data_IF_833298354171
#
_entry.id   IF_833298354171
#
_cell.length_a   1.000
_cell.length_b   1.000
_cell.length_c   1.000
_cell.angle_alpha   90.00
_cell.angle_beta   90.00
_cell.angle_gamma   90.00
#
_symmetry.space_group_name_H-M   'P 1'
#
loop_
_entity.id
_entity.type
_entity.pdbx_description
1 polymer ?
#
# COMPACT_ATOMS: atom_id res chain seq x y z
N UNK A 1 -29.01 4.42 10.27
CA UNK A 1 -28.90 3.94 9.34
C UNK A 1 -29.46 2.70 9.68
N UNK A 2 -30.73 2.08 9.02
CA UNK A 2 -31.12 0.98 9.42
C UNK A 2 -30.31 -0.22 8.33
N UNK A 3 -29.46 -0.78 8.80
CA UNK A 3 -28.43 -1.78 7.99
C UNK A 3 -28.27 -3.29 8.88
N UNK A 4 -28.27 -4.16 8.31
CA UNK A 4 -28.03 -5.23 9.29
C UNK A 4 -26.74 -5.47 9.45
N UNK A 5 -25.68 -4.63 9.65
CA UNK A 5 -24.13 -4.34 9.66
C UNK A 5 -23.83 -2.84 10.37
N UNK A 6 -23.37 -2.60 11.51
CA UNK A 6 -22.86 -1.72 12.00
C UNK A 6 -21.05 -1.45 11.18
N UNK A 7 -22.08 0.65 11.66
CA UNK A 7 -20.44 1.62 10.82
C UNK A 7 -19.13 0.82 11.34
N UNK A 8 -19.08 0.59 12.77
CA UNK A 8 -17.71 0.27 13.28
C UNK A 8 -17.17 -1.31 12.88
N UNK A 9 -17.90 -1.89 12.04
CA UNK A 9 -17.79 -3.72 11.52
C UNK A 9 -16.10 -2.92 11.20
N UNK A 10 -15.28 -4.25 11.60
CA UNK A 10 -13.81 -4.22 11.01
C UNK A 10 -14.19 -5.01 9.97
N UNK A 11 -13.02 -4.88 8.97
CA UNK A 11 -13.23 -5.58 7.85
C UNK A 11 -12.33 -6.94 7.79
N UNK A 12 -12.55 -7.76 6.96
CA UNK A 12 -11.86 -8.88 6.64
C UNK A 12 -10.49 -9.18 6.35
N UNK A 13 -9.51 -9.40 7.03
CA UNK A 13 -8.16 -9.00 6.78
C UNK A 13 -7.74 -10.25 6.00
N UNK A 14 -6.15 -9.92 5.13
CA UNK A 14 -5.48 -10.83 4.64
C UNK A 14 -4.02 -11.68 5.52
N UNK A 15 -3.39 -12.24 5.13
CA UNK A 15 -2.15 -12.69 5.86
C UNK A 15 -1.34 -12.76 4.25
N UNK A 16 0.33 -12.36 4.68
CA UNK A 16 0.94 -13.03 2.88
C UNK A 16 1.46 -14.44 3.16
N UNK A 17 1.35 -14.16 1.89
CA UNK A 17 1.42 -15.41 1.12
C UNK A 17 2.69 -16.07 0.49
N UNK A 18 3.49 -16.80 0.39
CA UNK A 18 4.85 -16.81 -0.44
C UNK A 18 4.61 -17.50 -1.75
N UNK A 19 3.55 -17.52 -2.15
CA UNK A 19 3.24 -17.78 -3.61
C UNK A 19 1.75 -17.53 -3.84
N UNK A 20 1.37 -17.46 -5.36
CA UNK A 20 -0.32 -17.62 -5.48
C UNK A 20 -0.92 -19.11 -5.19
N UNK A 21 -1.64 -19.07 -4.24
CA UNK A 21 -2.51 -19.88 -3.58
C UNK A 21 -2.77 -20.94 -4.36
N UNK A 22 -2.85 -22.61 -4.85
CA UNK A 22 -3.32 -23.38 -5.50
C UNK A 22 -4.30 -24.24 -5.44
N UNK A 23 -5.16 -24.92 -5.96
CA UNK A 23 -6.31 -25.59 -5.86
C UNK A 23 -7.34 -25.13 -6.35
N UNK A 24 -8.61 -25.94 -6.51
CA UNK A 24 -10.16 -25.58 -6.35
C UNK A 24 -11.09 -24.35 -6.22
N UNK A 25 -10.38 -24.22 -4.68
CA UNK A 25 -11.40 -23.60 -4.06
C UNK A 25 -10.70 -22.32 -4.07
N UNK A 26 -10.19 -21.34 -4.90
CA UNK A 26 -9.14 -19.95 -4.77
C UNK A 26 -10.47 -19.60 -6.18
N UNK A 27 -10.74 -18.13 -5.84
CA UNK A 27 -10.06 -17.17 -6.73
C UNK A 27 -9.54 -15.52 -6.51
N UNK A 28 -9.11 -15.29 -7.73
CA UNK A 28 -7.80 -14.61 -7.86
C UNK A 28 -8.86 -12.92 -8.04
N UNK A 29 -7.92 -12.12 -7.68
CA UNK A 29 -8.50 -10.69 -8.01
C UNK A 29 -7.52 -9.63 -8.18
N UNK A 30 -7.06 -8.85 -8.87
CA UNK A 30 -6.17 -7.46 -8.69
C UNK A 30 -5.85 -7.05 -7.13
N UNK A 31 -4.69 -6.97 -6.87
CA UNK A 31 -4.28 -6.19 -5.13
C UNK A 31 -4.40 -4.86 -5.36
N UNK A 32 -5.35 -4.02 -5.33
CA UNK A 32 -5.32 -2.76 -5.44
C UNK A 32 -4.55 -1.74 -4.34
N UNK A 33 -3.67 -0.67 -4.85
CA UNK A 33 -3.45 0.01 -3.41
C UNK A 33 -4.15 1.36 -3.48
N UNK A 34 -5.01 1.54 -2.19
CA UNK A 34 -5.70 2.72 -2.27
C UNK A 34 -5.99 2.82 -0.29
N UNK A 35 -7.13 3.18 -0.05
CA UNK A 35 -7.61 3.10 0.82
C UNK A 35 -8.71 2.26 0.60
N UNK A 36 -8.64 1.19 1.72
CA UNK A 36 -9.73 0.22 1.65
C UNK A 36 -10.87 0.74 2.36
N UNK A 37 -12.17 0.96 2.20
CA UNK A 37 -13.40 1.55 2.33
C UNK A 37 -14.64 0.78 2.48
N UNK A 38 -14.49 0.64 3.56
CA UNK A 38 -16.26 0.46 4.04
C UNK A 38 -17.48 1.14 3.13
N UNK A 39 -18.67 1.15 2.24
CA UNK A 39 -19.61 1.95 1.83
C UNK A 39 -20.51 1.27 2.81
N UNK A 40 -21.55 2.42 2.92
CA UNK A 40 -22.79 1.94 3.59
C UNK A 40 -23.65 2.92 2.97
N UNK A 41 -24.73 2.51 2.50
CA UNK A 41 -25.74 2.80 1.54
C UNK A 41 -27.40 2.63 2.55
N UNK A 42 -27.75 3.72 2.66
CA UNK A 42 -29.42 4.14 3.31
C UNK A 42 -30.31 4.77 2.61
N UNK A 43 -30.76 4.33 1.82
CA UNK A 43 -31.60 5.57 0.70
C UNK A 43 -30.47 6.26 0.26
N UNK A 44 -30.59 7.96 0.49
CA UNK A 44 -29.72 8.73 -0.02
C UNK A 44 -28.57 9.15 1.23
N UNK A 45 -28.94 8.65 1.94
CA UNK A 45 -27.74 8.42 3.20
C UNK A 45 -26.22 7.40 2.88
N UNK A 46 -25.27 7.80 2.53
CA UNK A 46 -24.14 7.77 2.25
C UNK A 46 -22.88 7.80 3.28
N UNK A 47 -22.17 6.72 3.71
CA UNK A 47 -21.51 6.68 4.47
C UNK A 47 -20.00 5.54 4.20
N UNK A 48 -19.06 6.53 4.06
CA UNK A 48 -17.75 6.01 3.69
C UNK A 48 -16.89 5.76 5.31
N UNK A 49 -16.44 4.60 5.19
CA UNK A 49 -15.71 4.26 6.94
C UNK A 49 -14.30 3.57 6.14
N UNK A 50 -13.23 4.22 7.00
CA UNK A 50 -11.79 3.41 6.46
C UNK A 50 -11.67 2.05 7.33
N UNK A 51 -10.45 1.38 6.81
CA UNK A 51 -10.26 0.43 7.81
C UNK A 51 -9.99 0.33 9.09
N UNK A 52 -10.02 1.87 9.90
CA UNK A 52 -9.77 1.76 11.17
C UNK A 52 -10.88 2.52 11.72
N UNK A 53 -12.41 1.82 10.99
CA UNK A 53 -13.62 2.62 11.45
C UNK A 53 -13.23 4.02 11.40
N UNK A 54 -12.68 4.94 11.21
CA UNK A 54 -12.83 6.41 10.56
C UNK A 54 -13.41 6.68 9.15
N UNK A 55 -14.48 7.73 10.11
CA UNK A 55 -15.37 7.99 8.97
C UNK A 55 -14.50 9.06 7.81
N UNK A 56 -14.35 8.47 6.33
CA UNK A 56 -13.99 9.28 4.80
C UNK A 56 -14.82 10.23 4.14
N UNK A 57 -16.27 10.02 4.72
CA UNK A 57 -17.34 10.30 3.56
C UNK A 57 -17.81 11.73 3.06
N UNK A 58 -16.65 12.89 4.00
CA UNK A 58 -16.48 14.31 3.65
C UNK A 58 -15.02 14.01 2.53
N UNK A 59 -14.28 13.82 2.42
CA UNK A 59 -13.35 13.39 1.52
C UNK A 59 -13.34 13.49 0.35
N UNK A 60 -14.63 12.08 -0.10
CA UNK A 60 -14.92 11.78 -1.44
C UNK A 60 -16.39 12.24 -1.99
N UNK A 61 -16.27 13.48 -1.56
CA UNK A 61 -17.64 13.86 -2.42
C UNK A 61 -18.41 13.54 -3.64
N UNK A 62 -17.30 13.15 -4.48
CA UNK A 62 -17.43 12.78 -6.01
C UNK A 62 -18.03 11.41 -6.00
N UNK A 63 -17.73 10.69 -5.02
CA UNK A 63 -18.09 9.05 -5.47
C UNK A 63 -19.61 9.06 -4.63
N UNK A 64 -20.18 9.74 -4.03
CA UNK A 64 -21.72 10.08 -3.01
C UNK A 64 -22.73 9.80 -4.50
N UNK A 65 -22.73 10.58 -5.74
CA UNK A 65 -23.66 10.81 -6.21
C UNK A 65 -24.11 8.95 -6.72
N UNK A 66 -22.88 8.68 -7.13
CA UNK A 66 -22.80 7.42 -7.79
C UNK A 66 -23.26 6.04 -7.05
N UNK A 67 -23.17 6.13 -6.08
CA UNK A 67 -23.17 5.50 -5.00
C UNK A 67 -24.88 5.58 -4.40
N UNK A 68 -25.20 6.75 -4.28
CA UNK A 68 -26.97 6.78 -4.59
C UNK A 68 -27.67 6.17 -5.98
N UNK A 69 -27.20 5.81 -6.72
CA UNK A 69 -27.97 5.46 -8.45
C UNK A 69 -27.50 3.73 -8.47
N UNK A 70 -26.93 3.35 -7.16
CA UNK A 70 -27.08 2.28 -7.09
C UNK A 70 -28.28 1.40 -7.19
N UNK A 71 -28.70 0.23 -7.97
CA UNK A 71 -29.84 -0.41 -8.04
C UNK A 71 -30.70 -0.73 -6.73
N UNK A 72 -29.77 -0.94 -5.29
CA UNK A 72 -30.65 -1.33 -4.47
C UNK A 72 -29.81 0.02 -3.34
N UNK A 73 -31.50 0.56 -2.73
CA UNK A 73 -30.96 1.68 -1.85
C UNK A 73 -30.19 1.30 -0.42
N UNK A 74 -30.30 0.04 -0.27
CA UNK A 74 -29.51 -0.53 0.98
C UNK A 74 -28.36 -1.42 0.56
N UNK A 75 -27.30 -0.60 1.05
CA UNK A 75 -25.98 -2.26 0.50
C UNK A 75 -24.88 -1.46 1.63
N UNK A 76 -24.23 -2.74 1.55
CA UNK A 76 -23.21 -2.99 2.34
C UNK A 76 -22.08 -3.09 1.10
N UNK A 77 -20.97 -2.22 1.08
CA UNK A 77 -19.89 -2.67 -0.18
C UNK A 77 -18.73 -2.68 0.71
N UNK A 78 -17.62 -3.80 0.48
CA UNK A 78 -16.24 -3.37 0.56
C UNK A 78 -15.55 -3.42 -0.75
N UNK A 79 -14.26 -2.86 -0.48
CA UNK A 79 -13.95 -2.16 -1.94
C UNK A 79 -12.63 -1.43 -1.12
N UNK A 80 -11.85 -0.39 -2.25
CA UNK A 80 -10.73 0.14 -2.54
C UNK A 80 -11.23 1.81 -2.80
N UNK A 81 -10.93 2.72 -2.15
CA UNK A 81 -10.87 4.01 -3.06
C UNK A 81 -9.54 4.21 -3.53
N UNK A 82 -9.05 4.24 -5.25
CA UNK A 82 -8.03 5.00 -6.00
C UNK A 82 -8.06 6.21 -6.34
N UNK A 83 -7.22 6.47 -6.99
CA UNK A 83 -6.91 7.31 -7.89
C UNK A 83 -6.07 6.78 -8.52
N UNK A 84 -6.37 7.15 -10.13
CA UNK A 84 -5.74 7.45 -11.46
C UNK A 84 -4.79 7.93 -12.25
N UNK A 85 -3.65 8.32 -11.71
CA UNK A 85 -2.64 8.82 -12.59
C UNK A 85 -2.31 8.67 -13.95
N UNK A 86 -1.72 9.35 -14.67
CA UNK A 86 -1.10 8.84 -16.06
C UNK A 86 -0.55 7.88 -15.60
N UNK A 87 0.40 7.38 -15.01
CA UNK A 87 1.59 6.35 -15.16
C UNK A 87 0.55 4.69 -13.85
N UNK A 88 -0.48 4.90 -14.00
CA UNK A 88 -1.05 4.16 -13.06
C UNK A 88 -2.20 4.69 -11.99
N UNK A 89 -1.75 3.72 -11.08
CA UNK A 89 -2.55 4.17 -9.68
C UNK A 89 -1.57 5.26 -9.04
N UNK A 90 -2.19 6.35 -8.47
CA UNK A 90 -1.19 7.51 -7.75
C UNK A 90 -1.86 7.03 -6.02
N UNK A 91 -1.26 6.18 -5.58
CA UNK A 91 -1.74 6.57 -4.00
C UNK A 91 -1.00 8.13 -3.17
N UNK A 92 -0.47 8.83 -3.75
CA UNK A 92 0.14 10.26 -3.20
C UNK A 92 -1.00 10.99 -3.67
N UNK A 93 -1.03 11.45 -4.60
CA UNK A 93 -2.59 12.07 -4.74
C UNK A 93 -3.95 12.13 -3.96
N UNK A 94 -3.95 10.70 -3.87
CA UNK A 94 -5.30 9.83 -3.23
C UNK A 94 -5.03 10.11 -1.59
N UNK A 95 -3.51 10.10 -0.82
CA UNK A 95 -3.41 10.75 0.25
C UNK A 95 -3.55 12.06 0.46
N UNK A 96 -3.39 12.82 -0.30
CA UNK A 96 -3.53 14.21 -0.70
C UNK A 96 -4.96 14.81 -0.37
N UNK A 97 -5.88 13.35 -1.03
CA UNK A 97 -7.74 13.92 -0.68
C UNK A 97 -7.75 14.39 1.29
N UNK A 98 -7.19 13.36 1.61
CA UNK A 98 -7.20 13.78 3.31
C UNK A 98 -6.64 14.95 3.93
N UNK A 99 -7.71 15.96 3.62
CA UNK A 99 -7.33 17.47 3.79
C UNK A 99 -8.04 17.99 5.21
N UNK A 100 -7.80 18.54 5.66
CA UNK A 100 -8.60 19.49 6.78
C UNK A 100 -9.30 20.51 6.05
N UNK A 101 -8.80 21.65 5.15
CA UNK A 101 -9.73 22.27 4.62
C UNK A 101 -10.77 21.94 3.59
N UNK A 102 -12.11 22.20 3.89
CA UNK A 102 -12.65 21.27 2.90
C UNK A 102 -13.13 22.11 1.31
N UNK A 103 -12.31 23.45 0.79
CA UNK A 103 -12.20 24.08 -0.24
C UNK A 103 -11.05 22.94 -1.08
N UNK A 104 -10.23 22.65 0.15
CA UNK A 104 -8.85 21.82 -0.74
C UNK A 104 -9.49 20.43 -1.33
N UNK A 105 -10.09 20.06 -0.30
CA UNK A 105 -11.26 18.97 -0.99
C UNK A 105 -12.10 19.11 -2.18
N UNK A 106 -12.73 19.98 -1.85
CA UNK A 106 -13.88 20.11 -3.48
C UNK A 106 -12.62 20.21 -4.26
N UNK A 107 -11.66 21.07 -4.09
CA UNK A 107 -11.00 21.45 -5.61
C UNK A 107 -10.21 19.79 -6.15
N UNK A 108 -9.34 19.11 -5.23
CA UNK A 108 -9.02 17.77 -5.74
C UNK A 108 -9.67 16.73 -6.03
N UNK A 109 -10.94 16.80 -5.77
CA UNK A 109 -12.14 16.18 -6.11
C UNK A 109 -12.49 15.91 -7.40
N UNK A 110 -12.25 17.20 -7.87
CA UNK A 110 -12.92 17.75 -9.75
C UNK A 110 -11.22 17.80 -10.05
N UNK A 111 -10.02 17.99 -9.55
CA UNK A 111 -8.22 17.67 -10.15
C UNK A 111 -8.13 16.18 -10.44
N UNK A 112 -8.48 15.46 -9.41
CA UNK A 112 -7.50 14.04 -9.28
C UNK A 112 -9.06 12.99 -8.77
N UNK A 113 -9.82 13.40 -9.14
CA UNK A 113 -10.89 12.24 -8.47
C UNK A 113 -10.89 10.83 -8.40
N UNK A 114 -11.26 10.60 -7.53
CA UNK A 114 -11.40 9.04 -6.90
C UNK A 114 -12.40 8.22 -7.21
N UNK A 115 -11.80 6.67 -8.05
CA UNK A 115 -12.91 5.64 -7.99
C UNK A 115 -12.73 4.62 -7.15
N UNK A 116 -13.96 4.32 -7.01
CA UNK A 116 -14.44 2.88 -6.29
C UNK A 116 -14.14 1.88 -6.53
N UNK A 117 -13.41 0.88 -6.18
CA UNK A 117 -13.12 -0.41 -6.85
C UNK A 117 -13.52 -1.56 -5.50
N UNK A 118 -14.96 -1.80 -5.98
CA UNK A 118 -15.99 -2.96 -5.51
C UNK A 118 -15.35 -4.32 -5.74
N UNK A 119 -14.91 -4.59 -4.28
CA UNK A 119 -14.56 -6.64 -4.95
C UNK A 119 -15.82 -7.43 -3.73
N UNK A 120 -16.02 -7.12 -2.37
CA UNK A 120 -17.71 -7.42 -2.50
C UNK A 120 -18.77 -6.98 -1.38
N UNK A 121 -19.75 -7.64 -1.48
CA UNK A 121 -20.96 -7.14 -0.81
C UNK A 121 -21.59 -8.07 0.13
N UNK A 122 -22.01 -7.01 1.09
CA UNK A 122 -21.72 -7.44 2.42
C UNK A 122 -22.95 -8.01 3.56
N UNK A 123 -23.95 -6.82 2.39
CA UNK A 123 -25.77 -6.86 2.71
C UNK A 123 -26.03 -5.76 1.88
N UNK A 124 -27.88 -6.28 1.56
CA UNK A 124 -28.28 -5.73 0.73
C UNK A 124 -29.88 -6.01 0.79
N UNK A 125 -30.47 -4.87 1.22
CA UNK A 125 -31.75 -4.18 1.71
C UNK A 125 -31.80 -5.02 3.44
N UNK A 126 -31.98 -5.85 3.89
CA UNK A 126 -32.24 -6.20 4.83
C UNK A 126 -31.27 -7.75 5.29
N UNK A 127 -30.86 -8.17 4.19
CA UNK A 127 -30.13 -9.36 4.65
C UNK A 127 -28.82 -9.00 4.88
N UNK A 128 -28.06 -9.75 5.66
CA UNK A 128 -26.92 -10.18 5.74
C UNK A 128 -26.06 -11.28 5.49
N UNK A 129 -24.98 -10.84 4.24
CA UNK A 129 -24.82 -11.82 3.06
C UNK A 129 -23.22 -12.50 4.22
N UNK A 130 -22.72 -11.91 5.35
CA UNK A 130 -21.32 -12.11 5.38
C UNK A 130 -21.49 -13.77 5.48
N UNK A 131 -22.49 -14.76 6.20
CA UNK A 131 -22.97 -15.82 6.32
C UNK A 131 -22.31 -16.49 4.93
N UNK A 132 -22.43 -16.23 4.26
CA UNK A 132 -22.80 -16.82 2.43
C UNK A 132 -21.53 -16.74 1.82
N UNK A 133 -21.20 -17.91 1.17
CA UNK A 133 -20.27 -18.19 0.42
C UNK A 133 -19.43 -16.75 -0.70
N UNK A 134 -18.44 -16.57 -0.86
CA UNK A 134 -17.96 -15.52 -1.71
C UNK A 134 -18.46 -15.79 -3.17
N UNK A 135 -18.46 -16.85 -3.93
CA UNK A 135 -19.10 -16.84 -4.71
C UNK A 135 -20.75 -16.21 -5.23
N UNK A 136 -21.32 -16.98 -4.09
CA UNK A 136 -22.73 -15.91 -3.91
C UNK A 136 -22.76 -14.40 -3.78
N UNK A 137 -21.85 -14.23 -2.75
CA UNK A 137 -21.39 -12.14 -2.28
C UNK A 137 -21.36 -11.80 -3.93
N UNK A 138 -20.23 -12.96 -4.49
CA UNK A 138 -19.81 -12.41 -6.09
C UNK A 138 -20.86 -11.88 -7.56
N UNK A 139 -21.85 -12.45 -7.33
CA UNK A 139 -22.84 -12.98 -8.30
C UNK A 139 -24.18 -11.66 -8.06
N UNK A 140 -23.99 -11.43 -6.50
CA UNK A 140 -25.23 -10.61 -6.04
C UNK A 140 -24.24 -9.41 -6.19
N UNK A 141 -22.94 -9.16 -5.64
CA UNK A 141 -22.61 -7.58 -6.49
C UNK A 141 -22.38 -7.56 -7.84
N UNK A 142 -22.33 -8.24 -8.69
CA UNK A 142 -22.29 -8.31 -10.12
C UNK A 142 -23.59 -8.20 -10.61
N UNK A 143 -24.29 -8.41 -9.59
CA UNK A 143 -25.89 -7.80 -10.26
C UNK A 143 -26.28 -6.43 -10.12
N UNK A 144 -25.81 -6.14 -8.34
CA UNK A 144 -25.93 -5.10 -8.33
C UNK A 144 -25.54 -3.60 -9.08
N UNK A 145 -23.95 -4.18 -9.49
CA UNK A 145 -23.29 -2.87 -10.17
C UNK A 145 -23.41 -2.96 -11.91
N UNK A 146 -24.66 -3.98 -12.12
CA UNK A 146 -24.86 -4.34 -13.45
C UNK A 146 -24.89 -2.76 -14.32
N UNK A 147 -24.34 -2.34 -14.99
CA UNK A 147 -24.51 -0.99 -15.74
C UNK A 147 -23.82 0.10 -14.90
N UNK A 148 -23.35 -0.36 -14.12
CA UNK A 148 -22.38 1.07 -12.89
C UNK A 148 -21.01 1.34 -14.14
N UNK A 149 -20.97 2.86 -14.05
CA UNK A 149 -19.86 3.33 -14.67
C UNK A 149 -19.20 3.76 -13.74
N UNK A 150 -17.78 4.65 -14.12
CA UNK A 150 -17.14 5.64 -13.33
C UNK A 150 -18.12 6.65 -12.75
N UNK A 151 -17.75 6.84 -11.12
CA UNK A 151 -16.48 6.53 -10.44
C UNK A 151 -16.68 4.79 -9.59
N UNK A 152 -18.05 3.83 -10.06
CA UNK A 152 -17.43 2.90 -9.32
C UNK A 152 -16.99 1.79 -10.38
N UNK A 153 -16.37 0.92 -9.99
CA UNK A 153 -16.18 -0.34 -10.47
C UNK A 153 -16.53 -1.59 -10.51
N UNK A 154 -16.64 -2.77 -10.78
CA UNK A 154 -16.48 -4.19 -9.91
C UNK A 154 -14.36 -4.26 -10.60
N UNK A 155 -14.25 -4.80 -9.22
CA UNK A 155 -13.10 -5.55 -9.55
C UNK A 155 -13.08 -6.68 -10.71
N UNK A 156 -12.05 -7.20 -11.56
CA UNK A 156 -12.21 -8.36 -12.22
C UNK A 156 -11.97 -9.28 -11.18
N UNK A 157 -12.12 -10.41 -11.10
CA UNK A 157 -11.30 -12.03 -10.82
C UNK A 157 -11.49 -13.20 -11.57
N UNK A 158 -10.69 -14.03 -11.45
CA UNK A 158 -10.51 -15.27 -12.14
C UNK A 158 -10.35 -16.60 -11.08
N UNK A 159 -10.64 -17.47 -11.34
CA UNK A 159 -10.39 -19.22 -11.01
C UNK A 159 -9.30 -19.93 -11.54
N UNK A 160 -9.13 -19.38 -13.09
CA UNK A 160 -7.42 -19.65 -13.70
C UNK A 160 -6.02 -19.45 -12.90
N UNK A 161 -5.56 -20.42 -12.39
CA UNK A 161 -4.12 -19.80 -12.21
C UNK A 161 -3.25 -19.22 -12.66
N UNK A 162 -3.40 -19.55 -13.92
CA UNK A 162 -2.63 -18.88 -15.49
C UNK A 162 -2.62 -17.87 -15.63
N UNK A 163 -4.21 -17.33 -15.24
CA UNK A 163 -4.50 -15.94 -15.62
C UNK A 163 -4.26 -14.76 -14.61
N UNK A 164 -4.35 -15.45 -13.22
CA UNK A 164 -3.86 -14.91 -11.88
C UNK A 164 -2.41 -14.97 -11.67
N UNK A 165 -1.31 -15.61 -12.28
CA UNK A 165 0.17 -15.27 -12.78
C UNK A 165 0.63 -14.26 -13.68
N UNK A 166 -0.22 -14.27 -14.50
CA UNK A 166 -0.51 -13.23 -15.80
C UNK A 166 -0.76 -12.37 -15.03
N UNK A 167 -1.95 -11.71 -14.06
CA UNK A 167 -2.08 -10.78 -13.59
C UNK A 167 -0.78 -10.01 -12.54
N UNK A 168 -0.18 -11.14 -11.84
CA UNK A 168 0.94 -10.73 -11.00
C UNK A 168 2.04 -9.77 -11.97
N UNK A 169 2.16 -10.95 -12.99
CA UNK A 169 4.11 -9.88 -13.53
C UNK A 169 2.93 -8.88 -14.03
N UNK A 170 1.66 -8.93 -15.01
CA UNK A 170 1.51 -7.48 -15.93
C UNK A 170 1.53 -6.42 -15.45
N UNK A 171 0.81 -6.51 -14.29
CA UNK A 171 0.08 -5.10 -13.47
C UNK A 171 0.94 -4.47 -12.30
N UNK A 172 2.34 -5.52 -12.26
CA UNK A 172 3.45 -4.67 -11.26
C UNK A 172 3.62 -3.35 -11.23
N UNK A 173 3.76 -2.95 -12.64
CA UNK A 173 3.87 -1.09 -13.07
C UNK A 173 2.82 -0.35 -12.82
N UNK A 174 1.19 -0.81 -12.55
CA UNK A 174 0.73 0.01 -12.07
C UNK A 174 0.00 0.34 -11.30
N UNK A 175 0.85 0.05 -10.16
CA UNK A 175 0.37 0.77 -8.35
C UNK A 175 -0.32 -0.80 -8.06
N UNK A 176 -0.64 -1.96 -9.19
CA UNK A 176 -1.20 -3.57 -8.25
C UNK A 176 0.09 -4.07 -7.98
N UNK A 177 0.14 -4.06 -6.52
CA UNK A 177 1.97 -4.88 -6.40
C UNK A 177 1.50 -6.37 -6.31
N UNK A 178 0.45 -6.64 -6.66
CA UNK A 178 0.08 -8.39 -6.76
C UNK A 178 -0.84 -8.88 -7.13
N UNK A 179 -1.74 -10.05 -6.05
CA UNK A 179 -3.25 -10.79 -5.97
C UNK A 179 -3.04 -11.15 -4.54
N UNK A 180 -4.69 -10.71 -4.34
CA UNK A 180 -5.51 -11.30 -3.47
C UNK A 180 -6.17 -13.01 -3.96
N UNK A 181 -5.81 -13.82 -3.18
CA UNK A 181 -6.41 -15.30 -3.32
C UNK A 181 -7.30 -15.20 -2.55
N UNK A 182 -8.73 -15.42 -2.76
CA UNK A 182 -10.09 -15.68 -1.75
C UNK A 182 -10.04 -17.09 -1.38
N UNK A 183 -11.13 -17.69 -0.55
CA UNK A 183 -11.69 -19.22 -0.79
C UNK A 183 -12.84 -18.36 -1.33
N UNK A 184 -13.69 -18.87 -2.48
CA UNK A 184 -14.57 -18.87 -3.29
C UNK A 184 -16.19 -19.44 -2.45
N UNK A 185 -15.91 -20.45 -1.55
CA UNK A 185 -16.70 -21.30 -0.83
C UNK A 185 -16.25 -20.50 0.77
N UNK A 186 -15.92 -19.48 1.01
CA UNK A 186 -15.55 -18.94 2.21
C UNK A 186 -16.65 -17.57 2.34
N UNK A 187 -16.98 -17.99 3.77
CA UNK A 187 -17.97 -16.81 4.72
C UNK A 187 -17.09 -15.46 4.59
N UNK A 188 -17.28 -14.56 4.62
CA UNK A 188 -17.42 -12.94 5.42
C UNK A 188 -16.66 -12.95 6.79
N UNK A 189 -15.62 -13.04 7.06
CA UNK A 189 -15.45 -12.89 8.62
C UNK A 189 -14.63 -11.75 9.08
N UNK A 190 -14.89 -10.60 9.44
CA UNK A 190 -14.94 -9.23 10.09
C UNK A 190 -13.60 -10.10 10.94
N UNK A 191 -12.10 -9.02 11.01
CA UNK A 191 -11.24 -8.91 11.56
C UNK A 191 -10.42 -10.25 11.45
N UNK A 192 -10.69 -10.83 11.27
CA UNK A 192 -9.71 -12.26 10.31
C UNK A 192 -9.10 -12.23 9.67
N UNK A 193 -8.01 -12.91 9.54
CA UNK A 193 -6.69 -12.98 8.51
C UNK A 193 -7.19 -14.11 7.50
N UNK A 194 -8.20 -14.18 6.67
CA UNK A 194 -8.61 -15.29 6.13
C UNK A 194 -8.25 -15.54 4.46
N UNK A 195 -8.25 -14.18 4.01
CA UNK A 195 -7.53 -13.84 2.65
C UNK A 195 -6.12 -14.15 2.73
N UNK A 196 -5.40 -14.22 1.15
CA UNK A 196 -4.13 -14.08 1.45
C UNK A 196 -3.57 -13.06 0.19
N UNK A 197 -2.90 -12.33 0.61
CA UNK A 197 -2.27 -11.55 -0.16
C UNK A 197 -0.87 -12.34 -1.07
N UNK A 198 -0.45 -12.19 -1.99
CA UNK A 198 0.68 -12.25 -2.59
C UNK A 198 1.18 -10.83 -3.51
N UNK A 199 2.34 -10.75 -3.17
CA UNK A 199 2.72 -9.76 -3.91
C UNK A 199 4.36 -9.95 -4.03
N UNK A 200 4.92 -8.99 -5.28
CA UNK A 200 6.00 -8.87 -5.45
C UNK A 200 6.96 -8.70 -4.62
N UNK A 201 7.91 -9.61 -4.03
CA UNK A 201 9.50 -9.72 -3.59
C UNK A 201 10.17 -8.98 -3.98
N UNK A 202 10.43 -7.45 -3.73
CA UNK A 202 11.23 -6.73 -4.20
C UNK A 202 12.82 -6.34 -3.12
N UNK A 203 14.12 -6.63 -3.80
CA UNK A 203 14.78 -6.62 -2.91
C UNK A 203 16.18 -5.30 -3.00
N UNK A 204 16.49 -4.72 -2.70
CA UNK A 204 17.62 -4.25 -3.16
C UNK A 204 18.47 -4.11 -2.08
N UNK A 205 20.09 -4.29 -2.41
CA UNK A 205 21.30 -3.93 -2.01
C UNK A 205 21.55 -2.66 -1.57
N UNK A 206 21.68 -1.93 -0.22
CA UNK A 206 21.54 -1.03 0.06
C UNK A 206 22.98 -0.45 0.61
N UNK A 207 23.88 0.39 0.95
CA UNK A 207 25.45 0.41 1.46
C UNK A 207 24.05 1.51 2.97
N UNK A 208 24.65 1.01 3.92
CA UNK A 208 24.59 1.40 4.98
C UNK A 208 25.00 3.32 5.56
N UNK A 209 24.58 4.51 5.59
CA UNK A 209 25.32 5.59 5.19
C UNK A 209 24.90 5.81 6.68
N UNK A 210 24.26 5.35 7.58
CA UNK A 210 24.04 5.48 8.64
C UNK A 210 23.33 5.12 9.92
N UNK A 211 22.84 5.69 10.78
CA UNK A 211 22.21 4.95 12.13
C UNK A 211 21.31 6.03 12.71
N UNK A 212 20.28 5.27 13.29
CA UNK A 212 19.80 6.17 14.56
C UNK A 212 19.69 4.93 15.91
N UNK A 213 19.43 5.89 17.26
CA UNK A 213 19.57 4.82 17.90
C UNK A 213 17.57 5.01 18.28
N UNK A 214 17.74 4.19 18.91
CA UNK A 214 16.32 3.86 19.89
C UNK A 214 15.09 4.97 20.73
N UNK A 215 14.71 4.93 20.76
CA UNK A 215 13.95 5.90 21.79
C UNK A 215 14.48 5.95 23.39
N UNK A 216 14.85 4.18 23.44
CA UNK A 216 15.65 4.13 24.93
C UNK A 216 16.68 5.13 24.96
N UNK A 217 17.64 5.22 24.02
CA UNK A 217 18.81 5.94 23.78
C UNK A 217 19.82 4.99 24.02
N UNK A 218 19.62 3.69 24.21
CA UNK A 218 20.24 2.37 24.35
C UNK A 218 20.70 1.16 23.40
N UNK A 219 19.97 1.38 22.09
CA UNK A 219 19.98 0.16 21.23
C UNK A 219 20.05 0.76 19.57
N UNK A 220 20.10 0.23 18.90
CA UNK A 220 20.14 0.57 17.15
C UNK A 220 18.80 0.58 17.29
N UNK A 221 17.94 1.99 16.83
CA UNK A 221 16.80 1.95 16.27
C UNK A 221 16.25 1.59 15.07
N UNK A 222 17.43 1.96 13.75
CA UNK A 222 17.20 1.53 12.47
C UNK A 222 18.25 1.87 11.97
N UNK A 223 18.74 1.41 11.24
CA UNK A 223 19.95 1.46 10.10
C UNK A 223 19.12 2.57 8.66
N UNK A 224 20.33 3.34 8.40
CA UNK A 224 20.06 4.60 7.23
C UNK A 224 20.54 4.00 5.83
N UNK A 225 19.74 3.85 4.69
CA UNK A 225 20.03 3.18 3.85
C UNK A 225 20.24 4.11 2.36
N UNK A 226 21.24 3.99 1.84
CA UNK A 226 21.56 4.83 0.28
C UNK A 226 21.91 3.46 -0.44
N UNK A 227 21.81 4.38 -1.72
CA UNK A 227 22.13 3.91 -2.85
C UNK A 227 22.85 4.73 -4.22
N UNK A 228 23.61 4.30 -5.25
CA UNK A 228 24.33 5.35 -5.93
C UNK A 228 23.27 5.60 -6.93
N UNK A 229 23.70 6.74 -7.60
CA UNK A 229 23.19 7.46 -8.88
C UNK A 229 24.39 7.81 -9.41
N UNK A 230 25.14 7.29 -10.38
CA UNK A 230 26.61 7.32 -10.99
C UNK A 230 27.35 7.45 -9.75
N UNK A 231 28.15 8.80 -9.36
CA UNK A 231 28.69 8.91 -8.07
C UNK A 231 28.52 9.44 -7.11
N UNK A 232 27.32 9.81 -7.08
CA UNK A 232 26.88 10.17 -5.60
C UNK A 232 25.40 9.23 -4.74
N UNK A 233 25.87 9.07 -3.53
CA UNK A 233 25.63 8.14 -2.46
C UNK A 233 23.69 9.06 -1.94
N UNK A 234 22.72 8.62 -2.68
CA UNK A 234 21.47 9.23 -2.28
C UNK A 234 21.10 8.28 -0.79
N UNK A 235 20.11 8.86 -0.24
CA UNK A 235 19.32 8.47 0.89
C UNK A 235 17.75 7.80 0.96
N UNK A 236 18.02 6.58 0.72
CA UNK A 236 16.58 6.23 0.48
C UNK A 236 15.92 5.59 0.96
N UNK A 237 15.71 5.58 2.48
CA UNK A 237 14.95 4.81 3.58
C UNK A 237 16.19 4.20 4.65
N UNK A 238 15.08 3.64 5.31
CA UNK A 238 15.94 2.79 6.62
C UNK A 238 15.28 1.85 6.21
N UNK A 239 15.98 0.55 7.10
CA UNK A 239 15.52 -0.42 8.11
C UNK A 239 15.66 -0.71 9.84
N UNK A 240 14.86 -1.13 9.79
CA UNK A 240 14.82 -1.68 11.52
C UNK A 240 14.44 -3.01 12.27
N UNK A 241 14.43 -3.92 11.30
CA UNK A 241 13.72 -5.02 11.33
C UNK A 241 14.47 -5.99 12.30
N UNK A 242 15.12 -5.99 13.74
CA UNK A 242 16.55 -6.19 14.11
C UNK A 242 15.88 -6.73 15.19
N UNK A 243 16.16 -8.57 15.61
CA UNK A 243 15.93 -8.90 17.39
C UNK A 243 16.83 -7.65 18.42
N UNK A 244 16.34 -8.19 19.71
CA UNK A 244 16.72 -6.78 20.63
C UNK A 244 18.51 -7.77 20.75
N UNK A 245 19.16 -8.52 20.30
CA UNK A 245 20.51 -9.05 20.50
C UNK A 245 21.21 -8.44 19.28
N UNK A 246 20.68 -8.50 17.90
CA UNK A 246 21.35 -7.99 17.11
C UNK A 246 21.22 -6.47 17.12
N UNK A 247 20.07 -5.52 17.74
CA UNK A 247 20.49 -4.34 18.00
C UNK A 247 21.05 -3.47 18.50
N UNK A 248 21.78 -4.51 19.82
CA UNK A 248 22.94 -4.47 20.74
C UNK A 248 24.27 -4.26 19.68
N UNK A 249 24.49 -5.43 19.13
CA UNK A 249 25.90 -6.09 18.27
C UNK A 249 25.89 -4.91 17.36
N UNK A 250 25.10 -4.59 16.98
CA UNK A 250 25.05 -3.74 15.53
C UNK A 250 25.59 -2.42 16.03
N UNK A 251 25.30 -1.91 17.32
CA UNK A 251 26.11 -0.56 17.52
C UNK A 251 27.69 -0.52 18.23
N UNK A 252 27.85 -1.75 18.15
CA UNK A 252 29.16 -2.21 18.27
C UNK A 252 30.17 -1.96 16.88
N UNK A 253 29.29 -2.65 16.15
CA UNK A 253 29.76 -2.89 14.69
C UNK A 253 29.98 -1.72 14.10
N UNK A 254 29.11 -0.20 14.53
CA UNK A 254 29.06 0.52 13.28
C UNK A 254 30.00 1.02 13.85
N UNK A 255 30.29 1.40 15.31
CA UNK A 255 31.17 2.36 16.36
C UNK A 255 32.74 2.93 15.21
N UNK A 256 33.09 1.66 15.18
CA UNK A 256 34.51 1.54 14.14
C UNK A 256 34.15 2.38 12.88
N UNK A 257 33.50 2.06 12.04
CA UNK A 257 33.00 3.00 11.09
C UNK A 257 32.23 4.13 11.09
N UNK A 258 32.21 5.22 12.54
CA UNK A 258 31.27 6.12 13.01
C UNK A 258 32.30 7.62 11.80
N UNK A 259 31.83 8.16 11.44
CA UNK A 259 32.31 9.43 10.52
C UNK A 259 31.75 11.18 11.10
N UNK A 260 32.75 11.91 11.35
CA UNK A 260 32.21 13.18 11.47
C UNK A 260 31.99 14.04 9.66
N UNK A 261 31.07 13.52 9.42
CA UNK A 261 30.68 14.12 7.72
C UNK A 261 29.62 15.21 8.53
N UNK A 262 29.78 16.43 7.80
CA UNK A 262 29.30 17.82 8.29
C UNK A 262 27.74 17.70 7.52
N UNK A 263 26.76 17.90 7.77
CA UNK A 263 25.29 18.06 7.25
C UNK A 263 25.32 18.47 5.96
N UNK A 264 26.49 19.54 5.81
CA UNK A 264 26.93 20.45 4.51
C UNK A 264 27.48 19.42 3.14
N UNK A 265 28.24 18.14 3.59
CA UNK A 265 28.68 17.60 2.54
C UNK A 265 27.52 16.53 2.13
N UNK A 266 26.59 16.31 2.80
CA UNK A 266 25.12 15.82 2.21
C UNK A 266 24.61 16.38 1.24
N UNK A 267 24.90 17.65 0.65
CA UNK A 267 23.81 18.74 0.16
C UNK A 267 24.13 18.92 -1.29
N UNK A 268 23.35 18.73 -1.79
CA UNK A 268 23.20 19.91 -2.99
C UNK A 268 22.10 19.27 -4.56
N UNK A 269 22.24 18.05 -4.61
CA UNK A 269 21.04 17.40 -6.01
C UNK A 269 20.03 16.53 -5.82
N UNK A 270 19.84 15.83 -4.38
CA UNK A 270 18.61 15.22 -4.62
C UNK A 270 17.42 15.85 -3.77
N UNK A 271 16.50 16.26 -5.62
CA UNK A 271 15.33 17.37 -4.53
C UNK A 271 14.47 16.24 -3.80
N UNK A 272 14.87 15.49 -3.00
CA UNK A 272 14.48 14.62 -1.76
C UNK A 272 15.20 15.06 -0.07
N UNK A 273 13.98 14.61 0.69
CA UNK A 273 15.09 15.44 1.99
C UNK A 273 16.06 14.30 2.58
N UNK A 274 16.71 15.13 3.25
CA UNK A 274 17.50 14.53 3.45
C UNK A 274 16.91 13.61 5.35
N UNK A 275 17.70 12.67 5.77
CA UNK A 275 17.54 12.19 6.99
C UNK A 275 17.38 12.72 8.01
N UNK A 276 16.03 12.39 8.24
CA UNK A 276 15.67 13.79 9.47
C UNK A 276 14.73 15.09 9.14
N UNK A 277 14.62 15.40 8.05
CA UNK A 277 13.78 15.87 7.00
C UNK A 277 12.37 15.72 7.92
N UNK A 278 12.15 17.09 7.98
CA UNK A 278 10.44 17.22 8.76
C UNK A 278 9.34 16.68 7.77
N UNK A 279 8.95 15.14 8.64
CA UNK A 279 7.60 15.24 8.15
C UNK A 279 6.42 15.42 8.96
N UNK A 280 4.98 15.96 8.18
CA UNK A 280 4.10 16.17 9.01
C UNK A 280 3.85 15.27 10.15
N UNK A 281 4.21 13.84 9.94
CA UNK A 281 4.59 12.67 10.99
C UNK A 281 5.18 12.77 11.93
N UNK A 282 6.10 13.34 11.69
CA UNK A 282 7.52 13.34 12.80
C UNK A 282 7.21 13.71 14.02
N UNK A 283 6.18 14.13 14.41
CA UNK A 283 5.75 15.19 15.93
C UNK A 283 6.83 15.24 16.64
N UNK A 284 7.93 16.29 16.21
CA UNK A 284 8.99 17.03 16.67
C UNK A 284 10.11 15.64 17.77
N UNK A 285 9.97 14.84 16.97
CA UNK A 285 10.88 13.92 17.69
C UNK A 285 12.56 14.21 17.52
N UNK A 286 13.27 14.16 18.37
CA UNK A 286 15.01 13.91 17.50
C UNK A 286 15.53 12.83 16.71
N UNK A 287 15.63 13.30 15.64
CA UNK A 287 15.87 12.90 14.32
C UNK A 287 17.23 12.51 14.08
N UNK A 288 18.37 12.81 15.38
CA UNK A 288 19.51 12.56 15.48
C UNK A 288 20.05 11.33 14.99
N UNK A 289 21.17 11.20 13.84
CA UNK A 289 21.42 10.13 13.60
C UNK A 289 23.07 10.38 13.37
N UNK A 290 23.39 8.83 13.63
CA UNK A 290 25.21 8.96 13.17
C UNK A 290 25.91 8.70 12.01
N UNK A 291 26.36 9.26 11.53
CA UNK A 291 27.02 8.84 9.66
C UNK A 291 27.90 7.67 10.58
N UNK A 292 28.16 6.71 9.31
CA UNK A 292 28.74 5.43 9.05
C UNK A 292 29.78 5.58 7.40
N UNK A 293 31.06 5.33 7.63
CA UNK A 293 31.53 5.36 6.50
C UNK A 293 30.81 3.96 5.44
N UNK A 294 30.73 4.27 3.95
CA UNK A 294 29.68 3.74 3.43
C UNK A 294 30.65 2.32 2.91
N UNK A 295 30.84 1.54 3.81
CA UNK A 295 31.11 0.22 4.30
C UNK A 295 30.58 -0.86 3.93
N UNK A 296 29.50 -0.89 4.50
CA UNK A 296 28.30 -1.86 4.47
C UNK A 296 27.65 -2.24 3.82
N UNK A 297 27.20 -3.18 3.15
CA UNK A 297 26.18 -3.50 2.14
C UNK A 297 24.76 -4.29 2.73
N UNK A 298 23.89 -3.92 3.45
CA UNK A 298 23.03 -5.05 3.03
C UNK A 298 21.78 -5.62 2.21
N UNK A 299 21.29 -6.58 2.08
CA UNK A 299 20.37 -6.58 1.30
C UNK A 299 18.83 -6.60 2.09
N UNK A 300 17.80 -5.83 1.13
CA UNK A 300 16.37 -4.97 2.18
C UNK A 300 15.35 -5.53 1.39
N UNK A 301 14.39 -5.91 1.73
CA UNK A 301 13.23 -5.93 1.18
C UNK A 301 12.17 -4.87 1.15
N UNK A 302 11.46 -4.71 0.34
CA UNK A 302 10.70 -3.16 0.31
C UNK A 302 9.92 -3.29 -0.95
N UNK A 303 8.68 -3.20 -0.87
CA UNK A 303 7.06 -3.06 -0.95
C UNK A 303 7.37 -2.07 -2.62
N UNK A 304 7.63 -1.00 -2.09
CA UNK A 304 7.27 0.71 -3.48
C UNK A 304 8.41 1.64 -3.52
N UNK A 305 8.83 2.12 -4.63
CA UNK A 305 9.53 3.73 -3.87
C UNK A 305 8.38 4.29 -4.18
N UNK A 306 8.38 5.76 -3.55
CA UNK A 306 8.10 6.92 -3.69
C UNK A 306 8.75 7.37 -4.37
N UNK A 307 7.90 8.30 -5.50
CA UNK A 307 8.29 9.11 -6.63
C UNK A 307 9.74 8.26 -7.36
N UNK A 308 9.97 7.19 -7.32
CA UNK A 308 11.27 6.76 -8.22
C UNK A 308 12.16 7.17 -7.24
N UNK A 309 12.45 7.67 -6.38
CA UNK A 309 13.57 8.07 -5.36
C UNK A 309 13.80 6.94 -4.06
N UNK A 310 12.71 6.86 -2.99
CA UNK A 310 13.30 6.05 -1.74
C UNK A 310 12.08 5.22 -1.30
N UNK A 311 12.63 4.25 -0.61
CA UNK A 311 11.59 3.22 -0.36
C UNK A 311 10.20 3.86 0.64
N UNK A 312 8.83 3.94 0.12
CA UNK A 312 7.55 4.04 0.43
C UNK A 312 7.86 3.97 2.20
N UNK A 313 8.07 2.89 2.62
CA UNK A 313 7.58 2.10 4.05
C UNK A 313 9.10 1.70 4.64
N UNK A 314 9.18 1.44 5.81
CA UNK A 314 10.37 0.92 6.76
C UNK A 314 10.90 -0.43 5.42
N UNK A 315 12.02 -1.03 5.23
CA UNK A 315 12.22 -2.36 5.06
C UNK A 315 12.66 -3.02 5.67
N UNK A 316 12.74 -3.76 5.37
CA UNK A 316 12.87 -5.33 5.95
C UNK A 316 14.36 -5.74 5.94
N UNK A 317 15.45 -5.93 6.74
CA UNK A 317 16.84 -6.32 6.72
C UNK A 317 16.42 -7.55 6.36
N UNK A 318 17.24 -8.27 5.23
CA UNK A 318 17.13 -9.84 4.46
C UNK A 318 18.53 -10.31 5.18
N UNK A 319 19.95 -9.78 4.83
CA UNK A 319 20.96 -10.35 4.85
C UNK A 319 22.40 -9.44 5.14
N UNK A 320 23.72 -9.24 5.20
CA UNK A 320 24.54 -8.83 4.73
C UNK A 320 25.17 -9.06 3.52
N UNK A 321 25.89 -8.26 2.75
CA UNK A 321 26.26 -8.64 1.83
C UNK A 321 27.80 -8.24 1.42
N UNK A 322 28.51 -9.07 1.94
CA UNK A 322 29.81 -9.37 2.72
C UNK A 322 30.09 -9.38 0.86
N UNK A 323 29.83 -9.93 -0.18
CA UNK A 323 29.99 -10.51 -0.98
C UNK A 323 30.12 -8.87 -2.47
N UNK A 324 29.09 -7.51 -1.42
CA UNK A 324 29.05 -6.90 -2.75
C UNK A 324 30.08 -5.49 -2.18
N UNK A 325 30.82 -4.52 -3.26
CA UNK A 325 31.00 -3.34 -2.94
C UNK A 325 29.71 -2.19 -2.77
N UNK A 326 29.99 -1.67 -1.87
CA UNK A 326 29.27 -0.63 -1.91
C UNK A 326 28.87 0.48 -3.63
N UNK A 327 29.79 0.74 -3.94
CA UNK A 327 29.51 1.25 -5.60
C UNK A 327 28.41 0.60 -6.33
N UNK A 328 28.51 -0.53 -6.27
CA UNK A 328 27.87 -1.59 -6.89
C UNK A 328 26.19 -1.27 -6.97
N UNK A 329 26.02 -0.61 -5.72
CA UNK A 329 24.30 -0.39 -4.72
C UNK A 329 23.96 0.52 -5.70
N UNK A 330 23.39 0.60 -7.01
CA UNK A 330 22.81 1.40 -7.94
C UNK A 330 20.98 1.52 -7.80
N UNK A 331 20.69 3.11 -8.46
CA UNK A 331 19.55 2.95 -8.46
C UNK A 331 18.59 1.40 -9.78
N UNK A 332 19.54 1.31 -10.57
CA UNK A 332 19.49 0.74 -12.05
C UNK A 332 18.90 -0.90 -11.03
N UNK A 333 19.18 -1.56 -10.27
CA UNK A 333 18.55 -2.60 -9.27
C UNK A 333 17.19 -2.30 -9.07
N UNK A 334 16.06 -1.10 -8.82
CA UNK A 334 15.13 -0.93 -8.47
C UNK A 334 14.35 0.26 -9.65
N UNK A 335 14.68 0.16 -10.74
CA UNK A 335 14.02 0.48 -12.12
C UNK A 335 12.10 -0.43 -12.03
N UNK A 336 11.78 1.05 -12.52
CA UNK A 336 10.33 0.53 -12.02
C UNK A 336 9.18 -0.66 -12.98
N UNK A 337 8.80 -1.96 -12.56
CA UNK A 337 8.59 -2.14 -13.78
C UNK A 337 7.12 -1.26 -14.95
N UNK A 338 7.01 -2.44 -15.87
CA UNK A 338 6.67 -1.22 -16.86
C UNK A 338 5.15 -1.23 -16.57
N UNK A 339 5.36 0.43 -17.15
CA UNK A 339 3.64 1.13 -17.02
C UNK A 339 3.15 0.53 -17.60
N UNK A 340 1.77 0.24 -17.18
CA UNK A 340 0.63 -0.53 -17.30
C UNK A 340 -0.64 0.39 -17.33
N UNK A 341 -1.30 0.60 -18.21
CA UNK A 341 -3.06 1.37 -18.16
C UNK A 341 -3.86 0.68 -17.14
N UNK A 342 -4.20 1.15 -16.29
CA UNK A 342 -5.40 0.82 -14.84
C UNK A 342 -6.42 0.87 -15.67
N UNK A 343 -6.82 2.11 -16.58
CA UNK A 343 -7.78 2.13 -17.31
C UNK A 343 -8.33 0.99 -17.95
N UNK A 344 -7.70 0.12 -18.53
CA UNK A 344 -7.71 -0.51 -19.24
C UNK A 344 -8.10 -2.00 -18.98
N UNK A 345 -8.02 -1.83 -17.46
CA UNK A 345 -8.70 -3.03 -16.81
C UNK A 345 -9.94 -3.15 -16.66
N UNK A 346 -10.53 -1.83 -16.84
CA UNK A 346 -12.23 -1.97 -16.37
C UNK A 346 -13.05 -1.85 -17.86
N UNK A 347 -12.33 -1.71 -19.11
CA UNK A 347 -12.78 -1.56 -20.13
C UNK A 347 -13.06 -2.97 -20.72
N UNK A 348 -12.77 -3.68 -20.59
CA UNK A 348 -13.10 -5.05 -20.85
C UNK A 348 -14.22 -5.92 -20.30
N UNK A 349 -15.34 -5.52 -21.23
CA UNK A 349 -16.58 -5.93 -21.17
C UNK A 349 -17.30 -7.49 -21.16
#
# INVERSE_FOLDING_TARGET
MKLPIPLDMEPMLSAPGEGIPRGDSWEYEPKWDGFRTLVFRDGDKVELISRGARPMTRYFPEVLPAFRKLRSDRVVLDGELIVVGDKGLDFGALQQRIHPADSRVRMLSEATPAWYVAFDLLAEGEEDLRSEPLGTRRKRLESLLKGAKQPIFLTPYTRDEATAEDWFKRFEGAGLDGVMAKSWKGAYVPGKRLWVKVKHQRTADCVVIGWRKSADGKSLGSLLLGLYRKNELNYVGHTSSFSAAERRELIAKLKPLQVDVPPSEWDSHSSGRMPGGLSRWSRGKDLEWVTVRPELVCEVAYDKLEAGERFRHATRFLRWRLDKPPRKCGFDQIESAAQFDVRGIFARK
#
